data_IF_562471283249
#
_entry.id   IF_562471283249
#
_cell.length_a   1.000
_cell.length_b   1.000
_cell.length_c   1.000
_cell.angle_alpha   90.00
_cell.angle_beta   90.00
_cell.angle_gamma   90.00
#
_symmetry.space_group_name_H-M   'P 1'
#
loop_
_entity.id
_entity.type
_entity.pdbx_description
1 polymer ?
#
# COMPACT_ATOMS: atom_id res chain seq x y z
N UNK A 1 9.38 -10.03 24.92
CA UNK A 1 8.30 -11.00 25.28
C UNK A 1 6.74 -10.26 26.26
N UNK A 2 6.77 -9.39 27.47
CA UNK A 2 5.75 -9.06 27.70
C UNK A 2 5.33 -7.23 26.63
N UNK A 3 6.44 -6.78 26.07
CA UNK A 3 6.46 -5.77 25.10
C UNK A 3 5.72 -5.76 23.90
N UNK A 4 5.79 -6.98 23.10
CA UNK A 4 5.51 -7.30 21.55
C UNK A 4 3.78 -7.89 22.31
N UNK A 5 3.80 -8.69 22.90
CA UNK A 5 2.26 -9.60 22.92
C UNK A 5 1.33 -7.81 23.45
N UNK A 6 1.64 -6.93 24.19
CA UNK A 6 1.06 -5.29 24.49
C UNK A 6 0.98 -4.85 23.36
N UNK A 7 1.98 -4.83 22.15
CA UNK A 7 2.00 -4.07 21.09
C UNK A 7 0.77 -5.06 19.82
N UNK A 8 1.17 -6.43 19.83
CA UNK A 8 0.04 -7.31 19.46
C UNK A 8 -0.90 -7.14 19.83
N UNK A 9 -1.54 -6.92 20.91
CA UNK A 9 -2.76 -6.77 21.24
C UNK A 9 -3.53 -5.37 20.91
N UNK A 10 -2.94 -4.23 20.97
CA UNK A 10 -3.30 -2.73 20.68
C UNK A 10 -3.24 -2.97 18.96
N UNK A 11 -2.45 -3.83 18.33
CA UNK A 11 -2.33 -3.71 16.75
C UNK A 11 -4.06 -4.48 15.96
N UNK A 12 -4.56 -6.13 16.99
CA UNK A 12 -5.36 -6.62 16.65
C UNK A 12 -7.03 -5.49 17.22
N UNK A 13 -6.68 -5.04 18.36
CA UNK A 13 -8.01 -3.88 18.65
C UNK A 13 -8.28 -2.67 17.71
N UNK A 14 -6.98 -2.20 16.88
CA UNK A 14 -7.08 -1.09 15.90
C UNK A 14 -7.60 -2.05 14.66
N UNK A 15 -7.07 -2.85 14.50
CA UNK A 15 -7.35 -3.84 13.15
C UNK A 15 -8.98 -4.16 13.29
N UNK A 16 -9.60 -4.36 14.34
CA UNK A 16 -10.82 -4.53 14.63
C UNK A 16 -11.92 -3.57 14.00
N UNK A 17 -11.62 -2.25 14.29
CA UNK A 17 -12.15 -0.85 13.98
C UNK A 17 -12.11 -0.64 12.43
N UNK A 18 -11.32 -1.38 11.71
CA UNK A 18 -11.33 -0.41 10.09
C UNK A 18 -12.37 -0.85 9.32
N UNK A 19 -12.81 -2.35 9.19
CA UNK A 19 -13.88 -2.35 8.89
C UNK A 19 -14.40 -4.32 9.45
N UNK A 20 -15.66 -4.39 8.89
CA UNK A 20 -16.01 -5.96 9.14
C UNK A 20 -15.34 -6.89 8.37
N UNK A 21 -14.81 -8.06 9.13
CA UNK A 21 -13.95 -9.36 8.17
C UNK A 21 -12.50 -8.58 7.92
N UNK A 22 -12.33 -7.84 8.47
CA UNK A 22 -11.07 -7.07 7.95
C UNK A 22 -10.13 -8.59 8.01
N UNK A 23 -9.16 -8.55 7.29
CA UNK A 23 -7.65 -9.54 7.54
C UNK A 23 -7.11 -9.67 8.78
N UNK A 24 -7.00 -10.50 9.56
CA UNK A 24 -6.99 -11.11 10.74
C UNK A 24 -4.92 -11.04 10.70
N UNK A 25 -4.42 -9.92 11.88
CA UNK A 25 -2.93 -10.11 11.90
C UNK A 25 -2.79 -11.76 12.61
N UNK A 26 -1.92 -12.06 11.86
CA UNK A 26 -1.20 -13.24 11.88
C UNK A 26 0.13 -14.43 12.63
N UNK A 27 0.35 -14.89 13.34
CA UNK A 27 1.40 -14.86 14.03
C UNK A 27 2.74 -14.60 13.85
N UNK A 28 2.54 -14.64 12.44
CA UNK A 28 4.15 -14.29 11.97
C UNK A 28 4.48 -12.69 11.97
N UNK A 29 3.94 -12.21 12.28
CA UNK A 29 3.87 -10.25 12.76
C UNK A 29 4.57 -10.64 14.41
N UNK A 30 3.91 -11.41 15.12
CA UNK A 30 4.32 -11.72 16.46
C UNK A 30 6.24 -12.07 16.83
N UNK A 31 6.11 -13.26 15.17
CA UNK A 31 7.47 -13.71 15.61
C UNK A 31 8.33 -13.00 14.89
N UNK A 32 7.97 -11.86 13.66
CA UNK A 32 8.97 -10.88 13.34
C UNK A 32 9.19 -9.58 14.40
N UNK A 33 8.43 -9.24 14.97
CA UNK A 33 8.31 -8.43 16.09
C UNK A 33 9.23 -8.77 17.28
N UNK A 34 9.00 -10.34 17.80
CA UNK A 34 10.10 -11.13 18.62
C UNK A 34 11.25 -11.11 18.39
N UNK A 35 11.53 -11.62 16.72
CA UNK A 35 13.33 -11.30 16.38
C UNK A 35 13.20 -10.23 16.23
N UNK A 36 12.96 -8.84 16.25
CA UNK A 36 13.51 -7.26 15.81
C UNK A 36 14.12 -7.15 17.60
N UNK A 37 13.23 -7.70 18.35
CA UNK A 37 13.32 -7.58 19.89
C UNK A 37 15.01 -7.73 20.21
N UNK A 38 15.21 -9.42 19.99
CA UNK A 38 16.03 -10.07 20.46
C UNK A 38 17.36 -9.49 19.65
N UNK A 39 17.36 -9.14 18.17
CA UNK A 39 18.65 -8.78 17.54
C UNK A 39 18.35 -7.10 17.70
N UNK A 40 17.33 -6.38 18.34
CA UNK A 40 18.30 -5.28 18.40
C UNK A 40 17.52 -4.52 17.14
N UNK A 41 16.76 -4.91 16.10
CA UNK A 41 16.80 -4.56 14.84
C UNK A 41 15.54 -3.41 15.48
N UNK A 42 15.35 -2.45 14.22
CA UNK A 42 14.22 -1.90 14.50
C UNK A 42 13.24 -2.45 13.40
N UNK A 43 11.78 -2.17 13.77
CA UNK A 43 10.52 -3.06 13.12
C UNK A 43 10.55 -1.90 11.66
N UNK A 44 11.13 -2.63 10.92
CA UNK A 44 10.46 -2.07 9.49
C UNK A 44 8.94 -2.04 9.18
N UNK A 45 8.54 -1.31 8.49
CA UNK A 45 6.68 -0.99 8.37
C UNK A 45 6.90 0.11 6.52
N UNK A 46 6.52 -0.45 5.81
CA UNK A 46 5.89 -0.25 4.26
C UNK A 46 4.43 0.27 4.38
N UNK A 47 3.83 1.35 4.03
CA UNK A 47 2.78 2.04 3.64
C UNK A 47 2.73 2.49 2.14
N UNK A 48 2.23 1.37 1.27
CA UNK A 48 2.10 2.26 -0.29
C UNK A 48 0.87 2.90 -0.04
N UNK A 49 1.45 4.22 -0.53
CA UNK A 49 0.46 5.60 -1.29
C UNK A 49 0.00 5.34 -2.86
N UNK A 50 -0.83 4.90 -3.34
CA UNK A 50 -1.42 5.22 -4.61
C UNK A 50 -1.58 6.55 -4.97
N UNK A 51 -0.60 6.77 -6.32
CA UNK A 51 -1.00 7.64 -7.25
C UNK A 51 -1.63 7.47 -8.27
N UNK A 52 -3.00 7.78 -8.78
CA UNK A 52 -3.61 7.15 -9.72
C UNK A 52 -4.54 8.18 -10.58
N UNK A 53 -5.22 8.22 -11.18
CA UNK A 53 -5.82 9.55 -12.59
C UNK A 53 -7.28 9.40 -11.52
N UNK A 54 -7.42 9.15 -10.83
CA UNK A 54 -8.50 9.35 -9.67
C UNK A 54 -8.30 11.00 -9.23
N UNK A 55 -6.93 11.27 -8.76
CA UNK A 55 -6.64 12.30 -8.27
C UNK A 55 -6.97 13.60 -9.24
N UNK A 56 -7.10 13.35 -10.81
CA UNK A 56 -7.27 14.63 -11.37
C UNK A 56 -8.94 14.54 -11.24
N UNK A 57 -9.69 14.01 -10.85
CA UNK A 57 -10.93 14.07 -10.78
C UNK A 57 -11.05 14.80 -9.43
N UNK A 58 -10.53 14.64 -8.61
CA UNK A 58 -10.45 15.23 -6.96
C UNK A 58 -9.91 16.47 -7.33
N UNK A 59 -8.51 17.16 -8.02
CA UNK A 59 -8.28 18.08 -8.02
C UNK A 59 -8.97 18.98 -8.58
N UNK A 60 -9.33 18.81 -9.78
CA UNK A 60 -10.91 19.39 -10.38
C UNK A 60 -12.35 19.70 -9.99
N UNK A 61 -12.59 18.42 -8.70
CA UNK A 61 -13.71 18.76 -7.68
C UNK A 61 -12.99 20.15 -6.90
N UNK A 62 -12.03 19.92 -6.28
CA UNK A 62 -11.03 21.22 -5.71
C UNK A 62 -11.02 22.19 -5.97
N UNK A 63 -11.12 22.70 -7.05
CA UNK A 63 -10.83 23.81 -7.77
C UNK A 63 -9.70 24.24 -8.29
N UNK A 64 -9.08 22.99 -8.90
CA UNK A 64 -7.39 23.15 -9.77
C UNK A 64 -6.39 23.83 -8.77
N UNK A 65 -6.72 23.03 -7.67
CA UNK A 65 -5.92 22.59 -6.58
C UNK A 65 -6.15 21.51 -5.30
N UNK A 66 -4.87 20.41 -5.10
CA UNK A 66 -5.07 19.68 -3.92
C UNK A 66 -5.32 20.52 -2.54
N UNK A 67 -6.21 19.97 -1.77
CA UNK A 67 -6.50 20.08 -0.38
C UNK A 67 -6.89 18.92 0.42
N UNK A 68 -5.95 18.85 1.71
CA UNK A 68 -6.14 17.65 2.24
C UNK A 68 -7.60 17.21 3.00
N UNK A 69 -8.12 15.86 2.59
CA UNK A 69 -9.05 15.39 2.65
C UNK A 69 -9.10 15.36 4.01
N UNK A 70 -10.52 15.27 4.98
CA UNK A 70 -10.53 14.62 6.31
C UNK A 70 -10.11 13.61 6.77
N UNK A 71 -9.81 12.38 5.96
CA UNK A 71 -9.39 11.37 5.74
C UNK A 71 -7.59 11.22 5.88
N UNK A 72 -7.16 11.55 5.15
CA UNK A 72 -5.78 12.50 5.22
C UNK A 72 -5.61 13.46 6.42
N UNK A 73 -6.30 14.23 6.98
CA UNK A 73 -5.42 14.76 8.09
C UNK A 73 -5.82 14.02 9.36
N UNK A 74 -6.83 12.90 9.28
CA UNK A 74 -6.95 12.08 10.36
C UNK A 74 -5.89 11.23 10.95
N UNK A 75 -5.87 10.78 9.28
CA UNK A 75 -4.17 9.96 9.35
C UNK A 75 -2.92 9.82 9.70
N UNK A 76 -2.29 11.35 9.77
CA UNK A 76 -1.55 11.93 9.94
C UNK A 76 -1.68 12.66 11.60
N UNK A 77 -2.81 12.82 11.64
CA UNK A 77 -3.22 13.56 12.76
C UNK A 77 -3.21 12.27 14.08
N UNK A 78 -3.86 11.26 14.17
CA UNK A 78 -4.41 10.69 14.65
C UNK A 78 -3.91 9.00 14.77
N UNK A 79 -4.24 8.23 13.62
CA UNK A 79 -3.82 7.31 13.33
C UNK A 79 -2.56 6.93 13.01
N UNK A 80 -1.86 7.57 12.50
CA UNK A 80 -0.41 6.96 12.39
C UNK A 80 0.53 7.50 13.86
N UNK A 81 0.17 8.35 14.46
CA UNK A 81 0.70 8.56 15.69
C UNK A 81 0.27 7.83 16.59
N UNK A 82 -0.69 7.17 16.82
CA UNK A 82 -1.62 6.34 17.60
C UNK A 82 -0.34 4.83 17.07
N UNK A 83 -0.61 4.57 15.98
CA UNK A 83 0.20 3.11 15.84
C UNK A 83 1.73 3.73 16.69
N UNK A 84 2.91 4.45 16.21
CA UNK A 84 3.65 4.80 16.36
C UNK A 84 3.41 4.73 17.97
N UNK A 85 3.25 5.44 18.71
CA UNK A 85 2.76 5.47 20.02
C UNK A 85 3.05 3.90 19.99
N UNK A 86 2.09 3.34 20.56
CA UNK A 86 1.90 2.05 20.74
C UNK A 86 3.26 1.12 20.64
N UNK A 87 4.10 1.37 19.44
CA UNK A 87 5.61 0.74 19.08
C UNK A 87 6.38 1.52 20.53
N UNK A 88 6.55 3.15 20.56
CA UNK A 88 7.45 3.64 21.22
C UNK A 88 7.12 3.15 22.84
N UNK A 89 5.80 3.31 23.27
CA UNK A 89 5.60 2.93 25.02
C UNK A 89 6.09 1.98 25.07
N UNK A 90 6.39 0.89 24.24
CA UNK A 90 6.89 -0.46 24.19
C UNK A 90 8.31 -0.64 23.93
N UNK A 91 9.23 0.50 24.13
CA UNK A 91 10.58 0.16 24.11
C UNK A 91 10.43 -0.32 22.80
N UNK A 92 10.00 0.03 21.57
CA UNK A 92 10.41 -0.91 20.17
C UNK A 92 10.61 0.36 19.80
N UNK A 93 11.71 0.17 18.60
CA UNK A 93 11.75 1.46 17.54
C UNK A 93 11.61 0.81 16.58
N UNK A 94 10.79 2.24 15.61
CA UNK A 94 10.05 1.57 14.04
C UNK A 94 11.12 2.20 13.10
N UNK A 95 11.21 2.25 12.28
CA UNK A 95 11.39 2.35 10.48
C UNK A 95 9.86 2.43 9.82
N UNK A 96 8.93 3.47 9.26
CA UNK A 96 8.23 3.50 8.67
C UNK A 96 8.59 4.33 7.56
N UNK A 97 8.35 3.51 6.51
CA UNK A 97 8.16 4.03 4.99
C UNK A 97 7.03 3.84 4.10
N UNK A 98 6.62 5.16 3.89
CA UNK A 98 5.57 5.53 3.19
C UNK A 98 6.00 5.83 1.46
N UNK A 99 5.35 5.01 0.93
CA UNK A 99 6.40 4.78 -0.76
C UNK A 99 4.82 5.77 -1.46
N UNK A 100 5.20 6.47 -2.99
CA UNK A 100 4.62 7.16 -3.44
C UNK A 100 4.26 6.06 -4.89
N UNK A 101 3.55 5.55 -5.01
CA UNK A 101 3.04 4.46 -6.22
C UNK A 101 2.51 4.77 -7.00
N UNK A 102 2.59 4.90 -8.11
CA UNK A 102 2.14 5.46 -9.07
C UNK A 102 1.31 4.08 -9.78
N UNK A 103 0.52 4.57 -10.73
CA UNK A 103 -0.34 3.03 -11.66
C UNK A 103 0.75 2.40 -12.37
N UNK A 104 0.47 1.16 -12.22
CA UNK A 104 1.43 0.43 -13.40
C UNK A 104 0.93 0.28 -14.88
N UNK A 105 -0.31 0.96 -14.95
CA UNK A 105 -0.78 1.14 -16.02
C UNK A 105 -0.67 2.34 -16.54
N UNK A 106 -0.11 3.15 -17.98
CA UNK A 106 -0.46 4.19 -18.22
C UNK A 106 -0.88 4.83 -18.39
N UNK A 107 -2.23 4.71 -18.59
CA UNK A 107 -4.00 5.00 -18.62
C UNK A 107 -4.08 5.45 -17.19
N UNK A 108 -3.32 4.92 -16.36
CA UNK A 108 -4.08 5.08 -14.65
C UNK A 108 -3.01 6.14 -13.92
N UNK A 109 -2.10 6.97 -15.48
CA UNK A 109 -0.83 7.96 -14.68
C UNK A 109 -1.97 9.65 -14.73
N UNK A 110 -1.46 10.04 -13.85
CA UNK A 110 -1.42 11.64 -13.71
C UNK A 110 -0.22 12.35 -14.39
N UNK A 111 0.06 13.53 -15.03
CA UNK A 111 0.54 14.50 -15.66
C UNK A 111 1.87 14.41 -14.13
N UNK A 112 3.11 14.47 -14.50
CA UNK A 112 4.20 14.68 -13.67
C UNK A 112 4.03 15.80 -12.67
N UNK A 113 3.56 17.09 -13.26
CA UNK A 113 3.07 18.36 -12.56
C UNK A 113 2.12 18.37 -11.41
N UNK A 114 0.68 17.33 -11.62
CA UNK A 114 -0.02 16.89 -10.71
C UNK A 114 0.01 16.65 -9.47
N UNK A 115 1.39 15.48 -9.84
CA UNK A 115 1.83 14.47 -9.08
C UNK A 115 2.95 14.88 -7.78
N UNK A 116 3.21 15.87 -8.31
CA UNK A 116 4.32 16.76 -7.43
C UNK A 116 3.84 17.15 -6.69
N UNK A 117 2.48 17.91 -6.98
CA UNK A 117 1.84 18.89 -6.32
C UNK A 117 1.21 18.30 -5.24
N UNK A 118 0.62 17.39 -5.40
CA UNK A 118 0.16 16.10 -4.57
C UNK A 118 1.13 15.69 -4.03
N UNK A 119 1.90 15.12 -4.16
CA UNK A 119 3.13 14.50 -3.20
C UNK A 119 3.25 15.61 -1.93
N UNK A 120 3.26 16.90 -2.64
CA UNK A 120 3.94 18.07 -2.00
C UNK A 120 2.74 18.24 -0.87
N UNK A 121 1.72 18.37 -0.84
CA UNK A 121 0.40 18.46 -0.09
C UNK A 121 0.83 17.12 0.78
N UNK A 122 0.95 16.35 0.52
CA UNK A 122 1.20 15.06 1.40
C UNK A 122 2.30 15.51 2.61
N UNK A 123 3.25 15.82 2.21
CA UNK A 123 4.73 15.59 2.95
C UNK A 123 4.32 17.55 3.59
N UNK A 124 3.66 18.19 3.23
CA UNK A 124 3.60 18.93 4.07
C UNK A 124 2.71 18.80 4.94
N UNK A 125 1.48 18.14 4.31
CA UNK A 125 0.55 17.81 5.65
C UNK A 125 1.21 16.82 6.71
N UNK A 126 1.82 15.95 6.34
CA UNK A 126 2.71 15.13 7.64
C UNK A 126 3.49 15.98 8.48
N UNK A 127 4.32 16.94 8.06
CA UNK A 127 4.96 17.79 8.68
C UNK A 127 4.34 18.48 9.64
N UNK A 128 3.05 19.24 9.42
CA UNK A 128 2.68 19.98 10.05
C UNK A 128 1.91 19.02 11.12
N UNK A 129 1.66 18.04 11.17
CA UNK A 129 1.26 16.80 12.33
C UNK A 129 2.40 16.63 12.81
N UNK A 130 3.59 17.04 12.47
CA UNK A 130 4.79 16.41 13.43
C UNK A 130 5.62 15.08 12.54
N UNK A 131 4.60 14.58 11.68
CA UNK A 131 4.69 12.95 11.54
C UNK A 131 6.44 12.25 10.57
N UNK A 132 6.47 13.43 10.25
CA UNK A 132 7.85 13.44 9.09
C UNK A 132 8.82 13.34 9.97
N UNK A 133 9.18 13.64 11.23
CA UNK A 133 10.38 12.63 12.42
C UNK A 133 10.21 11.20 12.37
N UNK A 134 9.05 10.43 12.24
CA UNK A 134 8.91 9.14 12.49
C UNK A 134 8.71 8.29 10.82
N UNK A 135 8.35 9.32 10.14
CA UNK A 135 8.31 8.92 9.04
C UNK A 135 9.30 9.19 7.54
N UNK A 136 9.98 8.11 6.73
CA UNK A 136 10.35 8.71 5.90
C UNK A 136 9.06 8.04 4.13
N UNK A 137 9.63 9.29 3.57
CA UNK A 137 8.34 9.40 2.19
C UNK A 137 9.78 8.72 1.16
N UNK A 138 8.84 8.47 0.27
CA UNK A 138 10.00 7.45 -0.84
C UNK A 138 9.40 7.86 -2.19
N UNK A 139 9.77 7.37 -3.53
CA UNK A 139 9.39 7.67 -4.50
C UNK A 139 9.68 6.01 -5.04
N UNK A 140 8.55 5.54 -5.53
CA UNK A 140 8.69 3.77 -5.40
C UNK A 140 9.43 3.82 -6.99
N UNK A 141 9.05 4.46 -7.85
CA UNK A 141 10.31 4.00 -9.36
C UNK A 141 11.43 4.61 -9.14
N UNK A 142 11.37 5.82 -8.77
CA UNK A 142 12.14 6.34 -8.53
C UNK A 142 13.88 5.93 -7.88
N UNK A 143 13.51 6.22 -6.48
CA UNK A 143 14.25 5.90 -5.36
C UNK A 143 14.59 4.58 -5.40
N UNK A 144 13.56 3.36 -5.26
CA UNK A 144 13.72 1.90 -4.92
C UNK A 144 14.31 0.75 -6.48
N UNK A 145 12.72 1.59 -7.21
CA UNK A 145 12.69 0.28 -8.27
C UNK A 145 14.05 0.71 -10.11
N UNK A 146 14.16 2.09 -9.30
CA UNK A 146 14.84 3.01 -10.38
C UNK A 146 14.77 2.95 -12.03
N UNK A 147 13.25 2.90 -12.03
CA UNK A 147 12.56 3.32 -13.51
C UNK A 147 10.86 2.17 -13.34
N UNK A 148 10.20 2.00 -14.33
CA UNK A 148 8.85 1.87 -14.11
C UNK A 148 9.27 0.28 -13.30
N UNK A 149 8.00 0.19 -12.86
CA UNK A 149 7.72 -1.13 -12.62
C UNK A 149 7.42 -2.67 -13.71
N UNK A 150 8.13 -3.54 -13.41
CA UNK A 150 7.81 -3.92 -14.91
C UNK A 150 7.35 -5.81 -14.61
N UNK A 151 6.09 -6.24 -15.64
CA UNK A 151 5.69 -7.30 -15.05
C UNK A 151 6.76 -8.27 -15.46
N UNK A 152 6.34 -9.90 -14.37
CA UNK A 152 6.55 -10.93 -14.53
C UNK A 152 6.39 -11.57 -15.82
N UNK A 153 6.97 -11.95 -16.64
CA UNK A 153 6.92 -12.14 -18.12
C UNK A 153 6.27 -13.40 -18.21
N UNK A 154 6.64 -14.25 -17.35
CA UNK A 154 6.18 -15.90 -17.13
C UNK A 154 4.52 -16.03 -17.53
N UNK A 155 4.58 -14.67 -15.91
CA UNK A 155 2.88 -14.75 -15.75
C UNK A 155 2.00 -14.05 -16.67
N UNK A 156 2.56 -12.60 -17.52
CA UNK A 156 1.98 -12.19 -17.87
C UNK A 156 1.70 -12.84 -19.77
N UNK A 157 3.04 -13.77 -20.11
CA UNK A 157 2.18 -14.69 -21.19
C UNK A 157 1.38 -15.83 -20.91
N UNK A 158 1.10 -16.26 -19.80
CA UNK A 158 0.32 -17.37 -19.36
C UNK A 158 -0.28 -17.03 -18.14
N UNK A 159 -1.06 -15.76 -17.65
CA UNK A 159 -1.71 -15.45 -16.76
C UNK A 159 -2.65 -16.64 -15.88
N UNK A 160 -3.28 -17.60 -17.09
CA UNK A 160 -4.23 -18.58 -16.66
C UNK A 160 -4.21 -20.13 -15.93
N UNK A 161 -2.14 -19.65 -16.32
CA UNK A 161 -1.42 -21.46 -15.60
C UNK A 161 -1.48 -21.00 -14.06
N UNK A 162 -1.54 -19.44 -13.41
CA UNK A 162 -1.14 -19.13 -12.51
C UNK A 162 -2.47 -18.67 -11.84
N UNK A 163 -3.34 -18.15 -12.08
CA UNK A 163 -4.43 -17.37 -11.73
C UNK A 163 -5.71 -18.26 -11.65
N UNK A 164 -6.52 -18.35 -11.15
CA UNK A 164 -8.12 -19.41 -11.42
C UNK A 164 -8.99 -18.01 -12.17
N UNK A 165 -9.46 -18.54 -13.34
CA UNK A 165 -10.46 -17.65 -13.95
C UNK A 165 -11.16 -16.84 -13.43
N UNK A 166 -11.98 -17.33 -11.93
CA UNK A 166 -12.90 -16.47 -11.14
C UNK A 166 -12.20 -15.48 -10.39
N UNK A 167 -11.21 -15.42 -10.31
CA UNK A 167 -10.06 -14.40 -9.44
C UNK A 167 -9.72 -13.51 -10.35
N UNK A 168 -9.20 -13.75 -11.72
CA UNK A 168 -9.14 -12.95 -12.67
C UNK A 168 -10.77 -12.03 -13.16
N UNK A 169 -11.68 -12.70 -13.64
CA UNK A 169 -12.43 -12.19 -13.56
C UNK A 169 -13.40 -10.84 -12.22
N UNK A 170 -13.27 -11.49 -11.32
CA UNK A 170 -13.16 -10.72 -9.75
C UNK A 170 -12.19 -9.26 -10.26
N UNK A 171 -11.38 -9.56 -10.53
CA UNK A 171 -9.78 -8.91 -10.68
C UNK A 171 -10.68 -7.63 -11.89
N UNK A 172 -11.12 -8.29 -12.85
CA UNK A 172 -11.77 -7.02 -14.06
C UNK A 172 -12.96 -6.59 -13.59
N UNK A 173 -13.64 -7.20 -13.04
CA UNK A 173 -14.81 -6.42 -12.38
C UNK A 173 -14.61 -5.00 -11.56
N UNK A 174 -13.56 -5.05 -10.69
CA UNK A 174 -13.27 -4.41 -9.44
C UNK A 174 -11.88 -3.00 -10.19
N UNK A 175 -11.48 -3.41 -11.14
CA UNK A 175 -10.75 -3.12 -12.39
C UNK A 175 -11.83 -2.01 -13.03
N UNK A 176 -12.57 -2.39 -13.73
CA UNK A 176 -13.44 -1.91 -14.69
C UNK A 176 -14.52 -0.70 -14.00
N UNK A 177 -14.73 -1.51 -12.64
CA UNK A 177 -15.17 -0.14 -11.53
C UNK A 177 -14.72 1.39 -11.41
N UNK A 178 -13.33 0.80 -11.33
CA UNK A 178 -12.45 1.99 -11.15
C UNK A 178 -12.66 2.81 -11.94
N UNK A 179 -12.11 2.05 -13.40
CA UNK A 179 -11.34 3.11 -14.30
C UNK A 179 -12.41 3.44 -14.87
N UNK A 180 -13.84 2.86 -14.93
CA UNK A 180 -15.19 3.77 -15.83
C UNK A 180 -15.87 4.66 -14.86
N UNK A 181 -16.02 4.60 -13.57
CA UNK A 181 -16.60 5.21 -12.88
C UNK A 181 -15.72 6.53 -11.87
N UNK A 182 -14.55 6.11 -11.48
CA UNK A 182 -13.57 6.36 -10.52
C UNK A 182 -12.25 7.46 -11.15
N UNK A 183 -12.01 6.87 -12.48
CA UNK A 183 -10.87 7.67 -13.31
C UNK A 183 -10.90 7.84 -14.63
N UNK A 184 -12.43 7.98 -15.41
CA UNK A 184 -13.48 8.50 -16.34
C UNK A 184 -13.03 8.26 -17.16
N UNK A 185 -11.90 6.79 -17.40
CA UNK A 185 -11.40 6.23 -18.46
C UNK A 185 -12.36 5.25 -19.75
N UNK A 186 -11.97 5.61 -20.97
CA UNK A 186 -12.87 5.22 -22.04
C UNK A 186 -12.03 3.68 -22.41
N UNK A 187 -12.21 2.82 -22.12
CA UNK A 187 -11.36 1.36 -22.45
C UNK A 187 -12.85 0.97 -22.87
N UNK A 188 -12.62 -0.20 -24.06
CA UNK A 188 -13.22 -1.77 -24.53
C UNK A 188 -12.78 -2.47 -23.64
N UNK A 189 -13.69 -3.90 -23.14
CA UNK A 189 -13.74 -4.49 -22.44
C UNK A 189 -12.66 -5.84 -22.58
N UNK A 190 -11.77 -5.73 -24.29
CA UNK A 190 -10.38 -6.24 -24.32
C UNK A 190 -9.60 -5.74 -23.69
N UNK A 191 -9.42 -4.23 -23.90
CA UNK A 191 -8.42 -3.41 -23.41
C UNK A 191 -8.48 -3.52 -21.63
N UNK A 192 -9.72 -3.72 -21.02
CA UNK A 192 -9.43 -3.69 -19.66
C UNK A 192 -9.06 -4.86 -18.97
N UNK A 193 -8.96 -6.17 -19.69
CA UNK A 193 -8.76 -7.13 -19.63
C UNK A 193 -7.52 -7.39 -19.78
N UNK A 194 -6.41 -6.89 -20.99
CA UNK A 194 -5.42 -6.72 -21.27
C UNK A 194 -4.33 -6.15 -19.67
N UNK A 195 -5.18 -4.63 -19.59
CA UNK A 195 -4.61 -3.91 -18.52
C UNK A 195 -4.58 -5.05 -17.26
N UNK A 196 -5.40 -5.25 -16.77
CA UNK A 196 -5.47 -6.12 -15.89
C UNK A 196 -4.73 -7.10 -15.86
N UNK A 197 -4.25 -8.21 -16.79
CA UNK A 197 -3.64 -8.95 -16.64
C UNK A 197 -1.65 -8.60 -16.89
N UNK A 198 -1.80 -7.59 -17.06
CA UNK A 198 -0.58 -6.43 -17.03
C UNK A 198 -0.11 -6.11 -15.91
N UNK A 199 -1.29 -5.50 -14.96
CA UNK A 199 -1.32 -5.04 -13.66
C UNK A 199 -0.35 -6.33 -12.66
N UNK A 200 -1.86 -7.52 -12.90
CA UNK A 200 -1.35 -8.44 -11.84
C UNK A 200 0.17 -8.84 -12.10
N UNK A 201 0.20 -9.25 -13.31
CA UNK A 201 2.12 -9.56 -13.69
C UNK A 201 3.14 -8.41 -13.06
N UNK A 202 2.85 -7.08 -13.31
CA UNK A 202 3.29 -6.28 -11.98
C UNK A 202 3.41 -6.70 -11.04
N UNK A 203 2.53 -6.69 -10.13
CA UNK A 203 1.95 -7.02 -8.62
C UNK A 203 2.66 -8.55 -8.83
N UNK A 204 2.70 -9.65 -9.13
CA UNK A 204 3.51 -10.54 -8.59
C UNK A 204 4.94 -10.53 -9.14
N UNK A 205 5.56 -9.51 -9.82
CA UNK A 205 7.17 -9.29 -9.59
C UNK A 205 7.27 -8.05 -8.28
N UNK A 206 6.30 -7.32 -8.11
CA UNK A 206 6.91 -6.88 -6.73
C UNK A 206 6.40 -7.56 -5.50
N UNK A 207 5.38 -8.04 -5.25
CA UNK A 207 5.66 -8.87 -4.28
C UNK A 207 6.79 -10.00 -4.13
N UNK A 208 7.45 -10.51 -5.41
CA UNK A 208 8.73 -11.23 -5.39
C UNK A 208 10.13 -10.17 -5.17
N UNK A 209 10.07 -9.17 -5.45
CA UNK A 209 11.08 -8.02 -5.00
C UNK A 209 10.68 -8.18 -3.45
N UNK A 210 10.01 -7.50 -3.04
CA UNK A 210 9.40 -7.40 -1.91
C UNK A 210 9.80 -8.35 -0.69
N UNK A 211 9.87 -9.49 -1.35
CA UNK A 211 9.97 -10.84 -0.27
C UNK A 211 11.24 -11.19 -0.61
N UNK A 212 12.33 -10.94 -1.36
CA UNK A 212 13.78 -11.08 -1.41
C UNK A 212 14.04 -10.52 -0.87
N UNK A 213 15.17 -11.48 0.15
CA UNK A 213 16.12 -11.25 1.47
C UNK A 213 17.39 -10.63 0.75
N UNK A 214 17.66 -10.26 -0.28
CA UNK A 214 18.77 -9.73 -0.78
C UNK A 214 18.54 -8.67 -1.92
N UNK A 215 17.34 -8.35 -2.19
CA UNK A 215 17.17 -7.02 -2.88
C UNK A 215 16.10 -6.27 -2.42
N UNK A 216 15.48 -7.10 -1.83
CA UNK A 216 14.32 -5.96 -1.04
C UNK A 216 15.35 -4.91 -0.30
N UNK A 217 14.41 -3.49 0.01
CA UNK A 217 15.52 -3.17 0.69
C UNK A 217 15.49 -3.40 2.37
N UNK A 218 13.91 -3.95 2.78
CA UNK A 218 13.97 -4.86 4.12
C UNK A 218 14.13 -5.62 4.44
N UNK A 219 15.08 -6.71 3.51
CA UNK A 219 15.86 -7.78 3.94
C UNK A 219 14.92 -8.50 3.78
N UNK A 220 13.78 -8.43 3.09
CA UNK A 220 12.78 -9.37 2.58
C UNK A 220 11.84 -9.95 4.51
N UNK A 221 11.68 -8.79 5.19
CA UNK A 221 11.18 -8.82 6.44
C UNK A 221 10.94 -7.56 7.30
N UNK A 222 8.99 -7.32 7.13
CA UNK A 222 8.93 -6.47 7.19
C UNK A 222 7.24 -6.13 7.34
N UNK A 223 6.61 -5.44 8.10
CA UNK A 223 4.87 -5.10 8.06
C UNK A 223 4.45 -4.25 6.86
N UNK A 224 3.57 -4.64 6.53
CA UNK A 224 3.06 -4.05 5.60
C UNK A 224 1.74 -3.36 6.02
N UNK A 225 1.89 -2.28 6.25
CA UNK A 225 0.43 -1.49 6.58
C UNK A 225 -0.54 -0.54 5.32
N UNK A 226 -1.37 -1.26 5.04
CA UNK A 226 -2.20 -1.06 3.69
C UNK A 226 -3.09 0.05 3.97
N UNK A 227 -2.80 1.48 3.05
CA UNK A 227 -3.73 2.32 2.83
C UNK A 227 -5.35 1.94 1.36
N UNK A 228 -4.71 0.48 1.50
CA UNK A 228 -6.23 -0.02 0.51
C UNK A 228 -6.68 -1.37 1.26
N UNK A 229 -7.24 -2.22 0.71
CA UNK A 229 -7.88 -3.02 0.75
C UNK A 229 -7.10 -3.88 0.63
N UNK A 230 -7.08 -5.23 2.01
CA UNK A 230 -6.06 -6.25 1.97
C UNK A 230 -6.22 -7.28 0.63
N UNK A 231 -7.24 -7.11 -0.40
CA UNK A 231 -7.66 -7.88 -1.20
C UNK A 231 -6.08 -7.34 -2.53
N UNK A 232 -6.40 -5.88 -2.59
CA UNK A 232 -5.00 -4.90 -3.36
C UNK A 232 -3.75 -6.32 -3.46
N UNK A 233 -3.72 -7.14 -2.24
CA UNK A 233 -2.19 -7.26 -2.25
C UNK A 233 -2.54 -9.63 -2.59
N UNK A 234 -3.92 -9.26 -3.31
CA UNK A 234 -4.05 -10.96 -3.55
C UNK A 234 -2.98 -11.59 -4.19
N UNK A 235 -2.96 -11.04 -5.40
CA UNK A 235 -1.74 -11.94 -6.79
C UNK A 235 -0.27 -11.04 -6.27
N UNK A 236 -0.22 -10.84 -4.98
CA UNK A 236 1.55 -10.91 -4.49
C UNK A 236 2.19 -12.23 -4.51
N UNK A 237 1.07 -12.46 -4.21
CA UNK A 237 1.34 -14.71 -3.34
C UNK A 237 1.40 -15.34 -4.25
N UNK A 238 1.14 -14.72 -5.54
CA UNK A 238 1.50 -15.96 -6.53
C UNK A 238 2.65 -16.48 -6.70
N UNK A 239 4.11 -15.81 -6.32
CA UNK A 239 5.84 -16.48 -6.33
C UNK A 239 5.70 -16.40 -4.64
N UNK A 240 5.24 -15.19 -3.85
CA UNK A 240 5.12 -15.04 -2.25
C UNK A 240 4.37 -15.22 -1.34
N UNK A 241 4.51 -16.89 -1.40
CA UNK A 241 3.36 -17.12 -1.03
C UNK A 241 2.66 -17.05 0.54
N UNK A 242 3.78 -16.54 1.29
CA UNK A 242 3.70 -16.00 2.62
C UNK A 242 3.42 -14.05 2.67
N UNK A 243 3.52 -13.52 1.99
CA UNK A 243 3.29 -12.30 1.71
C UNK A 243 2.70 -11.85 2.27
N UNK A 244 0.82 -12.69 2.20
CA UNK A 244 -0.06 -11.66 3.46
C UNK A 244 0.14 -11.98 5.06
N UNK A 245 0.60 -12.74 5.08
CA UNK A 245 1.19 -12.71 6.41
C UNK A 245 1.60 -11.87 7.54
N UNK A 246 2.25 -10.59 6.37
CA UNK A 246 2.95 -9.65 6.96
C UNK A 246 1.88 -8.61 7.07
N UNK A 247 0.47 -8.22 6.48
CA UNK A 247 -0.55 -7.45 6.77
C UNK A 247 -1.00 -7.05 7.60
N UNK A 248 -0.67 -5.98 7.85
CA UNK A 248 -1.26 -5.40 9.13
C UNK A 248 -2.44 -3.94 8.92
N UNK A 249 -3.21 -4.20 8.83
CA UNK A 249 -4.82 -3.45 8.10
C UNK A 249 -5.00 -2.62 9.79
N UNK A 250 -4.18 -1.37 10.14
CA UNK A 250 -5.03 -0.72 11.11
C UNK A 250 -5.11 0.79 11.02
N UNK A 251 -4.76 0.97 9.53
CA UNK A 251 -4.90 2.18 9.15
C UNK A 251 -6.22 2.37 8.33
N UNK A 252 -7.50 3.50 8.32
CA UNK A 252 -8.04 3.75 7.33
C UNK A 252 -8.20 3.47 6.14
N UNK A 253 -8.95 3.11 5.19
CA UNK A 253 -8.57 2.81 4.00
C UNK A 253 -9.08 4.19 2.62
N UNK A 254 -8.43 4.00 1.73
CA UNK A 254 -8.47 5.05 0.53
C UNK A 254 -8.31 6.45 0.99
N UNK A 255 -8.00 7.16 2.11
CA UNK A 255 -7.33 8.65 2.52
C UNK A 255 -8.04 9.82 1.46
N UNK A 256 -7.12 9.58 0.38
CA UNK A 256 -7.53 10.41 -0.57
C UNK A 256 -8.55 10.44 -1.49
N UNK A 257 -9.76 9.61 -1.30
CA UNK A 257 -11.25 9.65 -1.80
C UNK A 257 -11.88 10.43 -1.41
N UNK A 258 -12.32 11.09 -2.04
CA UNK A 258 -13.10 12.50 -1.80
C UNK A 258 -14.77 11.97 -1.60
N UNK A 259 -14.93 10.53 -1.45
CA UNK A 259 -16.86 9.51 -1.52
C UNK A 259 -15.85 8.43 -1.21
N UNK A 260 -16.58 8.21 -0.01
CA UNK A 260 -16.66 6.32 0.36
C UNK A 260 -17.89 6.12 0.97
#
# INVERSE_FOLDING_TARGET
MKNTVRVMSGLRELNARIRKNNLRINEWVDDYLNWCVLNGEPINILTQWCISKDLEERFNRQGGRFLPTRKERRLFQEEIPRVIKLFTENDLRLNWWITFNRSYLDSGRISGSLEEEYKRMIEVLADSSGATRDILFIDWEEDILRGRSKPNQTVLENVGGFIKQSALEIEIERHSKWARKEAGLKQTDEELKNDVKFQIACEVNEGEFLSDSKTSPFGGEFILIPLEVAERYDFFIVFAKDFKRRIVAVLSTYPWRLKV
#
